data_IF_078272171381
#
_entry.id   IF_078272171381
#
_cell.length_a   1.000
_cell.length_b   1.000
_cell.length_c   1.000
_cell.angle_alpha   90.00
_cell.angle_beta   90.00
_cell.angle_gamma   90.00
#
_symmetry.space_group_name_H-M   'P 1'
#
loop_
_entity.id
_entity.type
_entity.pdbx_description
1 polymer ?
#
# COMPACT_ATOMS: atom_id res chain seq x y z
N UNK A 1 -4.31 -15.98 -2.75
CA UNK A 1 -3.14 -15.06 -2.09
C UNK A 1 -2.47 -13.64 -3.06
N UNK A 2 -2.29 -12.73 -3.20
CA UNK A 2 -1.79 -11.77 -3.49
C UNK A 2 -0.51 -10.93 -2.71
N UNK A 3 0.26 -10.45 -3.34
CA UNK A 3 1.35 -9.92 -2.75
C UNK A 3 1.94 -8.36 -3.20
N UNK A 4 1.84 -7.71 -2.27
CA UNK A 4 3.01 -6.25 -3.01
C UNK A 4 4.66 -6.17 -2.46
N UNK A 5 5.41 -6.21 -3.36
CA UNK A 5 6.78 -6.03 -2.88
C UNK A 5 6.60 -5.08 -1.81
N UNK A 6 8.07 -5.11 -1.09
CA UNK A 6 8.29 -4.13 0.18
C UNK A 6 9.87 -3.57 -0.47
N UNK A 7 10.04 -2.92 0.28
CA UNK A 7 11.49 -2.32 0.15
C UNK A 7 12.50 -3.68 0.25
N UNK A 8 12.10 -4.35 1.26
CA UNK A 8 13.15 -5.31 1.53
C UNK A 8 13.39 -6.50 0.79
N UNK A 9 12.21 -6.22 -0.10
CA UNK A 9 12.16 -7.24 -1.15
C UNK A 9 13.83 -6.90 -2.24
N UNK A 10 13.49 -5.68 -2.20
CA UNK A 10 14.86 -5.05 -3.31
C UNK A 10 15.90 -4.80 -2.81
N UNK A 11 15.72 -3.99 -1.24
CA UNK A 11 17.59 -3.63 -1.01
C UNK A 11 17.20 -2.19 -1.52
N UNK A 12 16.74 -1.61 -1.92
CA UNK A 12 16.75 -0.41 -3.45
C UNK A 12 16.14 -1.25 -4.83
N UNK A 13 15.18 -0.29 -5.21
CA UNK A 13 14.94 -0.44 -6.82
C UNK A 13 15.64 -0.95 -7.55
N UNK A 14 15.86 -1.45 -8.49
CA UNK A 14 16.24 -1.33 -9.61
C UNK A 14 15.73 -2.39 -10.22
N UNK A 15 15.76 -1.97 -11.99
CA UNK A 15 14.91 -3.03 -12.81
C UNK A 15 15.59 -4.24 -12.74
N UNK A 16 16.48 -4.57 -12.68
CA UNK A 16 17.34 -6.03 -12.36
C UNK A 16 16.62 -6.71 -11.41
N UNK A 17 16.33 -6.29 -10.07
CA UNK A 17 15.52 -6.68 -9.15
C UNK A 17 14.11 -6.62 -9.65
N UNK A 18 13.52 -5.62 -9.32
CA UNK A 18 12.01 -6.02 -10.44
C UNK A 18 11.96 -7.33 -11.24
N UNK A 19 12.77 -7.54 -12.08
CA UNK A 19 12.97 -8.52 -12.89
C UNK A 19 12.76 -9.84 -12.17
N UNK A 20 13.94 -9.93 -11.19
CA UNK A 20 14.41 -11.11 -10.03
C UNK A 20 13.19 -11.36 -9.41
N UNK A 21 12.30 -10.45 -8.87
CA UNK A 21 11.27 -10.44 -8.55
C UNK A 21 9.94 -11.46 -9.28
N UNK A 22 9.53 -10.47 -10.18
CA UNK A 22 8.88 -10.89 -11.65
C UNK A 22 8.91 -12.55 -11.27
N UNK A 23 10.35 -12.99 -11.70
CA UNK A 23 10.58 -14.06 -12.16
C UNK A 23 10.17 -15.21 -11.08
N UNK A 24 10.85 -15.04 -9.53
CA UNK A 24 9.80 -15.42 -8.57
C UNK A 24 8.76 -15.81 -8.47
N UNK A 25 7.86 -14.45 -8.13
CA UNK A 25 6.66 -14.30 -8.00
C UNK A 25 5.51 -14.44 -8.82
N UNK A 26 6.06 -14.52 -10.16
CA UNK A 26 4.90 -14.02 -11.02
C UNK A 26 4.82 -12.61 -11.71
N UNK A 27 4.50 -11.81 -10.61
CA UNK A 27 4.22 -10.86 -10.96
C UNK A 27 4.84 -9.45 -9.82
N UNK A 28 4.61 -8.12 -10.19
CA UNK A 28 5.37 -7.47 -9.13
C UNK A 28 3.43 -6.10 -8.79
N UNK A 29 3.00 -6.48 -9.53
CA UNK A 29 1.78 -5.45 -9.40
C UNK A 29 0.74 -6.88 -9.97
N UNK A 30 -0.76 -6.45 -9.41
CA UNK A 30 -2.19 -7.27 -9.63
C UNK A 30 -3.35 -6.46 -10.10
N UNK A 31 -4.23 -7.01 -10.42
CA UNK A 31 -5.76 -6.55 -10.35
C UNK A 31 -6.21 -7.23 -10.99
N UNK A 32 -7.45 -7.95 -9.80
CA UNK A 32 -8.54 -8.48 -10.38
C UNK A 32 -10.23 -7.77 -9.76
N UNK A 33 -10.93 -8.40 -10.20
CA UNK A 33 -12.43 -8.42 -9.20
C UNK A 33 -13.21 -9.15 -8.61
N UNK A 34 -13.70 -8.67 -7.73
CA UNK A 34 -14.42 -10.40 -6.87
C UNK A 34 -15.85 -9.12 -6.37
N UNK A 35 -16.76 -9.73 -6.80
CA UNK A 35 -18.67 -9.72 -6.18
C UNK A 35 -18.66 -7.59 -5.83
N UNK A 36 -18.35 -7.50 -7.25
CA UNK A 36 -18.29 -5.99 -7.74
C UNK A 36 -17.21 -4.94 -6.83
N UNK A 37 -16.24 -5.39 -6.20
CA UNK A 37 -15.20 -4.68 -5.87
C UNK A 37 -13.71 -5.09 -6.63
N UNK A 38 -12.89 -3.84 -7.00
CA UNK A 38 -11.82 -3.88 -7.59
C UNK A 38 -10.55 -4.16 -6.26
N UNK A 39 -9.71 -4.97 -6.71
CA UNK A 39 -8.35 -5.26 -6.00
C UNK A 39 -7.05 -4.71 -6.93
N UNK A 40 -6.16 -4.32 -6.40
CA UNK A 40 -5.07 -3.67 -6.99
C UNK A 40 -4.25 -3.47 -6.59
N UNK A 41 -3.36 -4.10 -6.84
CA UNK A 41 -1.73 -3.85 -5.96
C UNK A 41 -0.74 -3.53 -6.70
N UNK A 42 -0.17 -2.41 -6.92
CA UNK A 42 1.29 -2.01 -7.13
C UNK A 42 2.31 -1.73 -6.68
N UNK A 43 3.45 -1.75 -7.03
CA UNK A 43 4.79 -1.31 -6.80
C UNK A 43 4.83 -0.04 -6.19
N UNK A 44 4.95 0.44 -4.87
CA UNK A 44 5.38 1.95 -4.18
C UNK A 44 7.06 2.28 -4.32
N UNK A 45 7.55 0.89 -4.88
CA UNK A 45 9.49 0.71 -4.44
C UNK A 45 10.04 1.67 -5.63
N UNK A 46 9.47 1.93 -6.49
CA UNK A 46 9.86 2.36 -7.88
C UNK A 46 9.98 3.99 -7.63
N UNK A 47 8.24 4.37 -6.83
CA UNK A 47 7.81 5.62 -6.56
C UNK A 47 9.19 6.03 -5.58
N UNK A 48 9.56 5.39 -4.35
CA UNK A 48 9.81 5.92 -2.92
C UNK A 48 11.38 5.95 -3.78
N UNK A 49 12.12 5.11 -4.38
CA UNK A 49 13.18 5.55 -4.80
C UNK A 49 13.23 5.81 -6.47
N UNK A 50 12.84 6.66 -6.75
CA UNK A 50 12.60 7.64 -7.90
C UNK A 50 12.97 7.35 -9.11
N UNK A 51 12.59 6.17 -9.48
CA UNK A 51 12.98 5.59 -10.84
C UNK A 51 11.78 5.21 -11.87
N UNK A 52 11.81 6.70 -12.74
CA UNK A 52 11.04 7.37 -13.18
C UNK A 52 10.31 6.65 -14.38
N UNK A 53 11.26 5.81 -14.84
CA UNK A 53 10.82 4.94 -16.04
C UNK A 53 9.86 3.65 -14.93
N UNK A 54 10.42 3.40 -14.32
CA UNK A 54 9.07 2.27 -14.21
C UNK A 54 7.94 2.67 -13.37
N UNK A 55 8.10 3.74 -12.63
CA UNK A 55 7.09 4.30 -12.18
C UNK A 55 6.23 4.77 -13.27
N UNK A 56 6.40 5.94 -14.96
CA UNK A 56 5.85 6.09 -15.71
C UNK A 56 5.38 4.90 -16.30
N UNK A 57 5.50 3.34 -16.28
CA UNK A 57 4.93 2.09 -16.88
C UNK A 57 3.83 1.20 -16.13
N UNK A 58 4.40 1.86 -14.74
CA UNK A 58 3.36 1.42 -13.70
C UNK A 58 2.24 2.55 -13.68
N UNK A 59 2.46 3.76 -14.14
CA UNK A 59 1.52 5.12 -13.79
C UNK A 59 -0.24 4.50 -15.25
N UNK A 60 0.80 4.23 -16.26
CA UNK A 60 -0.05 4.12 -17.53
C UNK A 60 -0.99 3.05 -17.00
N UNK A 61 -0.19 1.59 -16.30
CA UNK A 61 -1.05 0.59 -16.14
C UNK A 61 -1.96 0.64 -15.08
N UNK A 62 -1.44 1.38 -14.02
CA UNK A 62 -2.62 2.01 -13.09
C UNK A 62 -3.56 2.67 -13.28
N UNK A 63 -3.66 3.55 -13.96
CA UNK A 63 -4.80 4.47 -14.69
C UNK A 63 -5.77 3.24 -15.39
N UNK A 64 -4.76 2.48 -16.41
CA UNK A 64 -6.06 1.73 -17.06
C UNK A 64 -6.56 0.92 -16.19
N UNK A 65 -5.86 0.32 -15.26
CA UNK A 65 -6.50 -1.26 -14.46
C UNK A 65 -7.84 -0.06 -13.27
N UNK A 66 -7.79 1.15 -12.58
CA UNK A 66 -8.36 2.14 -11.91
C UNK A 66 -9.60 2.38 -13.38
N UNK A 67 -9.36 2.90 -14.52
CA UNK A 67 -10.31 2.69 -15.49
C UNK A 67 -11.35 1.79 -15.74
N UNK A 68 -11.35 0.77 -15.47
CA UNK A 68 -11.56 -0.57 -15.54
C UNK A 68 -11.92 -1.05 -14.60
N UNK A 69 -11.97 -0.37 -13.63
CA UNK A 69 -12.39 -0.78 -12.08
C UNK A 69 -14.00 0.94 -11.86
N UNK A 70 -13.71 1.33 -12.75
CA UNK A 70 -15.19 1.91 -12.67
C UNK A 70 -16.86 1.02 -12.73
N UNK A 71 -17.77 1.62 -11.66
CA UNK A 71 -18.93 1.16 -11.47
C UNK A 71 -18.48 -0.40 -10.47
N UNK A 72 -17.21 -0.32 -9.90
CA UNK A 72 -17.43 -1.27 -8.95
C UNK A 72 -17.49 -0.51 -7.49
N UNK A 73 -18.49 -1.23 -7.00
CA UNK A 73 -19.14 -0.52 -5.50
C UNK A 73 -17.55 -0.17 -4.43
N UNK A 74 -16.81 -0.74 -4.79
CA UNK A 74 -15.53 -0.52 -3.87
C UNK A 74 -14.43 -0.59 -4.47
N UNK A 75 -12.96 0.06 -4.71
CA UNK A 75 -12.19 -0.01 -5.31
C UNK A 75 -10.84 -0.04 -3.97
N UNK A 76 -10.59 -1.10 -4.33
CA UNK A 76 -9.23 -1.17 -2.75
C UNK A 76 -7.63 -0.74 -3.64
N UNK A 77 -6.74 -0.45 -3.39
CA UNK A 77 -5.12 -0.12 -3.66
C UNK A 77 -4.37 -0.79 -2.72
N UNK A 78 -3.41 -1.58 -2.93
CA UNK A 78 -2.62 -1.89 -1.98
C UNK A 78 -1.03 -1.85 -2.38
N UNK A 79 -0.25 -1.33 -1.63
CA UNK A 79 1.22 -0.34 -2.20
C UNK A 79 1.89 -0.87 -0.48
N UNK A 80 3.42 -1.02 -0.60
CA UNK A 80 4.06 -0.94 0.27
C UNK A 80 4.34 -0.07 1.42
N UNK A 81 5.03 1.01 0.36
CA UNK A 81 5.57 2.58 1.02
C UNK A 81 4.19 3.36 1.05
N UNK A 82 4.08 4.38 2.23
CA UNK A 82 1.77 4.52 2.44
C UNK A 82 2.39 6.00 1.87
N UNK A 83 1.44 6.69 1.07
CA UNK A 83 1.16 7.86 0.87
C UNK A 83 1.67 8.81 1.93
N UNK A 84 1.50 8.63 3.19
CA UNK A 84 1.45 9.19 4.67
C UNK A 84 1.65 8.63 5.56
N UNK A 85 2.26 8.85 6.69
CA UNK A 85 2.55 8.28 7.58
C UNK A 85 1.87 8.97 8.89
N UNK A 86 1.65 10.40 9.49
CA UNK A 86 0.84 11.05 9.85
C UNK A 86 0.00 11.84 9.05
N UNK A 87 0.25 12.99 8.11
CA UNK A 87 -0.49 13.83 7.63
C UNK A 87 -0.47 14.50 6.38
N UNK A 88 -0.90 15.13 5.44
CA UNK A 88 -0.89 15.83 4.19
C UNK A 88 0.61 16.89 4.34
N UNK A 89 0.94 16.89 5.17
CA UNK A 89 2.00 18.42 5.42
C UNK A 89 3.10 17.77 5.65
N UNK A 90 3.09 16.34 6.57
CA UNK A 90 4.15 16.13 6.77
C UNK A 90 5.45 16.18 6.36
N UNK A 91 6.83 16.07 6.82
CA UNK A 91 8.25 16.13 6.30
C UNK A 91 8.48 14.91 5.24
N UNK A 92 8.71 14.83 4.25
CA UNK A 92 9.11 13.56 3.37
C UNK A 92 10.17 13.05 4.35
N UNK A 93 10.58 11.80 4.38
CA UNK A 93 11.73 10.76 4.80
C UNK A 93 11.14 9.58 4.61
N UNK A 94 12.07 8.78 5.00
CA UNK A 94 12.32 7.06 4.76
C UNK A 94 11.04 6.14 4.43
N UNK A 95 10.08 6.84 5.36
CA UNK A 95 8.14 6.30 5.44
C UNK A 95 7.33 6.48 4.43
N UNK A 96 7.86 7.43 4.05
CA UNK A 96 6.32 8.04 3.05
C UNK A 96 6.76 8.73 1.71
N UNK A 97 5.68 8.78 1.21
CA UNK A 97 6.06 9.83 -0.24
C UNK A 97 6.19 11.01 -0.16
N UNK A 98 7.24 11.53 -1.24
CA UNK A 98 7.25 13.39 -1.14
C UNK A 98 6.21 13.63 -1.19
N UNK A 99 6.19 15.17 -0.81
CA UNK A 99 5.09 16.00 -1.30
C UNK A 99 4.38 15.86 -2.70
N UNK A 100 4.96 15.83 -3.80
CA UNK A 100 4.83 15.98 -4.83
C UNK A 100 4.07 14.66 -5.62
N UNK A 101 4.73 13.10 -4.77
CA UNK A 101 4.61 12.12 -4.80
C UNK A 101 2.69 11.73 -4.28
N UNK A 102 2.58 12.47 -3.40
CA UNK A 102 1.68 12.30 -2.34
C UNK A 102 0.30 13.22 -3.31
N UNK A 103 0.79 14.50 -3.64
CA UNK A 103 -0.36 15.25 -4.61
C UNK A 103 -0.85 14.15 -5.68
N UNK A 104 -0.10 13.57 -6.66
CA UNK A 104 -0.08 12.60 -7.81
C UNK A 104 -1.12 11.51 -7.79
N UNK A 105 -0.47 10.70 -6.88
CA UNK A 105 -1.50 9.57 -6.52
C UNK A 105 -2.94 10.11 -6.10
N UNK A 106 -2.68 10.65 -4.92
CA UNK A 106 -3.81 11.37 -3.80
C UNK A 106 -4.76 11.50 -5.41
N UNK A 107 -4.50 12.65 -5.97
CA UNK A 107 -5.73 13.12 -7.26
C UNK A 107 -5.72 12.08 -8.27
N UNK A 108 -5.16 11.66 -8.35
CA UNK A 108 -5.31 9.94 -9.13
C UNK A 108 -6.40 9.35 -8.21
N UNK A 109 -6.20 9.10 -7.07
CA UNK A 109 -7.19 8.08 -6.81
C UNK A 109 -8.42 8.18 -6.54
N UNK A 110 -8.77 9.56 -6.27
CA UNK A 110 -9.52 10.49 -6.27
C UNK A 110 -10.71 10.88 -7.27
N UNK A 111 -9.77 11.10 -8.24
CA UNK A 111 -10.33 10.93 -9.67
C UNK A 111 -11.06 10.02 -9.80
N UNK A 112 -10.24 8.55 -9.81
CA UNK A 112 -10.85 7.58 -10.23
C UNK A 112 -11.66 6.62 -9.23
N UNK A 113 -12.26 7.11 -7.95
CA UNK A 113 -13.36 6.72 -7.23
C UNK A 113 -12.27 5.41 -6.29
N UNK A 114 -11.55 5.11 -5.78
CA UNK A 114 -10.84 5.18 -4.57
C UNK A 114 -11.36 5.15 -3.34
N UNK A 115 -11.49 3.50 -2.81
CA UNK A 115 -12.35 3.54 -1.61
C UNK A 115 -11.34 4.10 -0.25
N UNK A 116 -10.11 2.58 -0.68
CA UNK A 116 -8.95 2.36 0.50
C UNK A 116 -8.00 1.94 -0.20
N UNK A 117 -6.91 2.66 0.60
CA UNK A 117 -5.72 2.28 0.11
C UNK A 117 -4.97 1.79 1.33
N UNK A 118 -4.50 0.59 1.16
CA UNK A 118 -4.06 -0.55 2.18
C UNK A 118 -1.93 -0.56 2.34
N UNK A 119 -1.55 0.21 2.85
CA UNK A 119 -0.10 -0.18 3.15
C UNK A 119 0.79 -0.79 4.37
N UNK A 120 1.89 -0.90 4.22
CA UNK A 120 3.12 -1.27 5.18
C UNK A 120 3.97 -0.20 5.60
N UNK A 121 5.02 -0.58 5.66
CA UNK A 121 6.62 -0.13 6.01
C UNK A 121 7.20 0.79 7.31
N UNK A 122 6.04 1.44 7.93
CA UNK A 122 6.40 2.45 8.96
C UNK A 122 6.43 1.23 9.87
N UNK A 123 6.09 0.00 10.35
CA UNK A 123 5.64 -1.06 11.24
C UNK A 123 4.90 -0.44 12.60
N UNK A 124 4.04 0.82 12.13
CA UNK A 124 2.78 1.06 12.79
C UNK A 124 1.69 1.82 12.14
N UNK A 125 0.87 1.18 12.83
CA UNK A 125 -0.82 1.19 12.48
C UNK A 125 -0.66 3.03 12.20
N UNK A 126 -1.67 2.89 11.16
CA UNK A 126 -2.47 4.37 10.57
C UNK A 126 -4.11 3.73 10.06
N UNK A 127 -4.84 4.91 10.36
CA UNK A 127 -6.17 4.49 9.92
C UNK A 127 -6.46 5.63 9.94
N UNK A 128 -6.80 6.53 8.79
CA UNK A 128 -7.29 7.68 8.49
C UNK A 128 -8.01 8.16 7.57
N UNK A 129 -9.00 9.14 7.15
CA UNK A 129 -9.97 9.17 5.92
C UNK A 129 -9.16 10.64 5.62
N UNK A 130 -8.31 10.77 4.26
CA UNK A 130 -7.79 11.41 3.45
C UNK A 130 -8.90 12.46 2.44
N UNK A 131 -9.20 13.16 1.82
CA UNK A 131 -9.84 13.91 1.31
C UNK A 131 -11.15 12.91 0.35
N UNK A 132 -11.39 12.34 1.19
CA UNK A 132 -12.82 11.02 1.15
C UNK A 132 -11.97 9.22 0.94
N UNK A 133 -10.65 9.24 1.04
CA UNK A 133 -9.72 7.95 0.80
C UNK A 133 -9.42 7.39 2.14
N UNK A 134 -9.66 6.66 2.79
CA UNK A 134 -9.61 5.67 3.77
C UNK A 134 -8.25 4.97 3.27
N UNK A 135 -7.23 5.68 3.81
CA UNK A 135 -5.66 5.53 4.10
C UNK A 135 -5.51 4.53 5.67
N UNK A 136 -4.93 3.30 4.77
CA UNK A 136 -4.92 2.39 5.88
C UNK A 136 -3.27 1.89 6.31
N UNK A 137 -2.60 2.24 6.88
CA UNK A 137 -1.24 1.21 7.02
C UNK A 137 -0.95 0.09 8.08
N UNK A 138 -0.85 -0.77 7.98
CA UNK A 138 -0.87 -2.37 8.28
C UNK A 138 0.29 -2.26 9.31
N UNK A 139 0.76 -2.37 10.49
CA UNK A 139 1.79 -2.65 11.62
C UNK A 139 1.81 -3.92 11.14
N UNK A 140 3.14 -4.48 11.66
CA UNK A 140 3.88 -5.45 10.86
C UNK A 140 3.45 -6.71 11.87
N UNK A 141 3.13 -7.55 11.09
CA UNK A 141 3.54 -8.97 12.27
C UNK A 141 4.69 -9.18 13.47
N UNK A 142 5.91 -8.56 12.79
CA UNK A 142 6.90 -8.49 13.87
C UNK A 142 7.81 -7.30 14.72
N UNK A 143 8.55 -6.87 13.67
CA UNK A 143 9.40 -5.37 14.48
C UNK A 143 8.56 -4.57 14.28
N UNK A 144 7.15 -4.33 15.63
CA UNK A 144 6.67 -2.76 15.84
C UNK A 144 7.08 -1.83 16.00
N UNK A 145 7.49 -1.00 15.74
CA UNK A 145 8.19 0.76 16.14
C UNK A 145 7.37 1.41 16.82
N UNK A 146 7.74 2.33 17.63
CA UNK A 146 6.96 3.22 18.60
C UNK A 146 6.33 2.63 19.53
N UNK A 147 4.81 3.08 19.18
CA UNK A 147 3.22 2.73 20.27
C UNK A 147 3.03 1.63 19.10
N UNK A 148 3.37 0.70 18.24
CA UNK A 148 3.02 -0.29 17.48
C UNK A 148 2.62 -1.48 18.24
N UNK A 149 1.91 -2.34 17.70
CA UNK A 149 1.75 -3.65 17.67
C UNK A 149 1.90 -4.38 17.02
N UNK A 150 2.39 -6.08 17.31
CA UNK A 150 2.44 -7.08 15.65
C UNK A 150 0.86 -7.33 15.73
N UNK A 151 0.48 -7.58 14.11
CA UNK A 151 -0.59 -7.98 13.99
C UNK A 151 -1.40 -7.79 12.55
N UNK A 152 -2.33 -7.79 12.43
CA UNK A 152 -3.10 -7.74 10.84
C UNK A 152 -4.37 -7.16 11.29
N UNK A 153 -4.32 -6.85 9.80
CA UNK A 153 -5.81 -6.47 9.80
C UNK A 153 -6.67 -7.25 9.21
N UNK A 154 -7.93 -7.44 9.47
CA UNK A 154 -9.13 -7.81 8.93
C UNK A 154 -10.59 -6.75 8.78
N UNK A 155 -10.44 -7.09 7.24
CA UNK A 155 -11.15 -6.28 6.26
C UNK A 155 -12.71 -7.05 5.88
N UNK A 156 -13.71 -6.72 6.43
CA UNK A 156 -15.16 -6.95 6.20
C UNK A 156 -15.87 -5.95 5.44
N UNK A 157 -15.91 -6.41 3.86
CA UNK A 157 -16.48 -5.73 2.88
C UNK A 157 -18.37 -6.16 3.15
N UNK A 158 -19.19 -4.86 3.18
CA UNK A 158 -20.77 -4.86 2.99
C UNK A 158 -20.68 -4.20 2.12
N UNK A 159 -22.60 -4.29 2.03
CA UNK A 159 -23.05 -3.34 1.15
C UNK A 159 -23.10 -1.92 1.14
N UNK A 160 -22.99 -1.49 2.28
CA UNK A 160 -23.14 -0.10 2.86
C UNK A 160 -21.76 0.16 3.11
N UNK A 161 -20.61 -0.01 3.63
CA UNK A 161 -19.37 0.20 4.14
C UNK A 161 -18.00 -0.48 4.07
N UNK A 162 -17.38 -0.57 4.11
CA UNK A 162 -15.93 -1.18 4.93
C UNK A 162 -15.56 -1.02 6.07
N UNK A 163 -15.31 -2.03 6.57
CA UNK A 163 -14.79 -2.01 8.33
C UNK A 163 -13.26 -2.37 7.95
N UNK A 164 -12.56 -1.92 8.67
CA UNK A 164 -10.92 -2.49 8.65
C UNK A 164 -11.03 -2.58 10.34
N UNK A 165 -10.50 -3.78 10.78
CA UNK A 165 -10.26 -3.72 12.51
C UNK A 165 -8.78 -4.33 12.29
N UNK A 166 -7.89 -3.65 12.92
CA UNK A 166 -6.80 -4.55 13.45
C UNK A 166 -6.87 -5.30 14.87
N UNK A 167 -6.22 -6.99 14.57
CA UNK A 167 -6.30 -7.58 15.33
C UNK A 167 -4.64 -7.82 15.86
N UNK A 168 -4.43 -7.33 16.95
CA UNK A 168 -3.04 -7.93 17.63
C UNK A 168 -2.86 -9.43 17.30
N UNK A 169 -1.70 -10.16 17.38
CA UNK A 169 -0.98 -11.40 17.20
C UNK A 169 -0.76 -11.59 18.43
N UNK A 170 -1.72 -12.44 18.97
CA UNK A 170 -1.49 -13.10 20.25
C UNK A 170 -0.07 -13.59 20.63
N UNK A 171 0.56 -13.31 21.68
CA UNK A 171 1.67 -13.61 22.55
C UNK A 171 3.01 -13.38 21.72
N UNK A 172 2.65 -12.48 20.93
CA UNK A 172 4.14 -11.81 19.78
C UNK A 172 4.47 -10.74 21.20
N UNK A 173 6.02 -11.27 22.07
CA UNK A 173 6.47 -9.70 22.73
C UNK A 173 6.98 -9.08 21.72
N UNK A 174 6.45 -7.35 21.02
CA UNK A 174 7.57 -7.27 20.51
C UNK A 174 9.13 -6.72 20.64
N UNK A 175 9.21 -6.91 21.71
CA UNK A 175 10.86 -6.99 21.83
C UNK A 175 11.88 -7.83 21.30
N UNK A 176 10.70 -9.64 20.95
CA UNK A 176 11.74 -10.06 20.46
C UNK A 176 12.10 -10.28 18.70
N UNK A 177 10.90 -8.73 17.74
CA UNK A 177 11.48 -9.37 16.84
C UNK A 177 11.92 -7.43 16.33
N UNK A 178 13.30 -7.68 16.45
CA UNK A 178 14.43 -6.67 16.16
C UNK A 178 15.17 -7.09 14.80
N UNK A 179 15.09 -6.39 14.06
CA UNK A 179 16.06 -6.65 12.65
C UNK A 179 17.61 -6.23 13.45
N UNK A 180 18.16 -7.50 13.37
CA UNK A 180 19.74 -7.33 13.57
C UNK A 180 20.58 -7.02 12.64
#
# INVERSE_FOLDING_TARGET
VYTVPGNHDYMGFTREKQKAYIALRGYDRFSFRDRGCAFIGMDSNCIKDGVTEAEAEQWDWLVRELDAAKGCRYTFVFLHCPIVRESLDEKEDFFNFSMEQRQKYLSLFKEKGVDVVFAGHTHQDYDAVIEGIHLVTAGPVCNALGHGTPGYNVVKVGESGVEVNYTPTPGVDPSHCVFK
#
